data_IF_197645665303
#
_entry.id   IF_197645665303
#
_cell.length_a   1.000
_cell.length_b   1.000
_cell.length_c   1.000
_cell.angle_alpha   90.00
_cell.angle_beta   90.00
_cell.angle_gamma   90.00
#
_symmetry.space_group_name_H-M   'P 1'
#
loop_
_entity.id
_entity.type
_entity.pdbx_description
1 polymer ?
#
# COMPACT_ATOMS: atom_id res chain seq x y z
N UNK A 1 21.94 31.72 -45.38
CA UNK A 1 20.71 30.47 -45.64
C UNK A 1 20.77 29.57 -44.73
N UNK A 2 19.81 29.20 -44.11
CA UNK A 2 20.05 28.28 -42.84
C UNK A 2 19.69 26.98 -42.98
N UNK A 3 21.26 26.07 -43.05
CA UNK A 3 20.64 24.40 -42.81
C UNK A 3 20.36 23.96 -42.05
N UNK A 4 19.07 23.77 -41.30
CA UNK A 4 18.33 23.09 -39.89
C UNK A 4 17.61 21.94 -40.50
N UNK A 5 17.86 21.16 -38.81
CA UNK A 5 16.31 19.81 -38.74
C UNK A 5 16.68 18.61 -39.83
N UNK A 6 16.63 17.48 -39.45
CA UNK A 6 15.83 17.44 -38.36
C UNK A 6 16.79 15.30 -38.16
N UNK A 7 17.20 15.42 -36.96
CA UNK A 7 17.46 14.43 -36.06
C UNK A 7 16.19 13.52 -36.08
N UNK A 8 16.52 12.28 -36.49
CA UNK A 8 15.58 11.07 -36.62
C UNK A 8 14.72 10.59 -35.09
N UNK A 9 14.09 11.49 -34.77
CA UNK A 9 13.35 10.58 -33.61
C UNK A 9 13.09 9.52 -33.55
N UNK A 10 13.88 8.21 -32.72
CA UNK A 10 13.53 7.06 -32.90
C UNK A 10 12.26 7.40 -32.52
N UNK A 11 11.04 6.75 -32.99
CA UNK A 11 9.41 6.32 -32.44
C UNK A 11 10.09 5.45 -30.91
N UNK A 12 9.14 6.02 -30.15
CA UNK A 12 9.26 5.02 -28.64
C UNK A 12 9.16 4.48 -28.72
N UNK A 13 9.47 3.08 -28.65
CA UNK A 13 8.37 1.44 -28.25
C UNK A 13 7.58 1.75 -27.55
N UNK A 14 6.78 1.31 -28.42
CA UNK A 14 5.21 1.49 -28.16
C UNK A 14 5.27 0.41 -26.90
N UNK A 15 5.65 0.67 -25.90
CA UNK A 15 5.64 -0.08 -24.85
C UNK A 15 3.80 -0.69 -24.04
N UNK A 16 3.93 -1.94 -25.09
CA UNK A 16 2.40 -2.64 -25.02
C UNK A 16 2.19 -3.32 -23.72
N UNK A 17 1.78 -2.25 -22.91
CA UNK A 17 1.95 -3.12 -21.85
C UNK A 17 0.30 -3.79 -21.69
N UNK A 18 0.98 -5.32 -22.08
CA UNK A 18 -0.16 -6.28 -22.79
C UNK A 18 -0.95 -6.52 -21.40
N UNK A 19 -1.98 -7.88 -21.33
CA UNK A 19 -3.36 -8.39 -20.99
C UNK A 19 -2.11 -8.87 -19.49
N UNK A 20 -0.75 -9.40 -19.64
CA UNK A 20 0.13 -9.52 -18.05
C UNK A 20 -0.42 -8.73 -17.28
N UNK A 21 -0.28 -7.02 -17.20
CA UNK A 21 -0.85 -6.55 -16.02
C UNK A 21 -1.93 -6.68 -15.07
N UNK A 22 -2.89 -7.28 -15.86
CA UNK A 22 -4.03 -8.13 -15.66
C UNK A 22 -3.59 -9.58 -15.20
N UNK A 23 -2.73 -9.85 -14.90
CA UNK A 23 -2.36 -11.22 -13.74
C UNK A 23 -3.61 -10.81 -12.35
N UNK A 24 -4.48 -11.41 -12.84
CA UNK A 24 -5.70 -11.42 -11.83
C UNK A 24 -4.84 -12.28 -10.47
N UNK A 25 -4.48 -11.33 -9.09
CA UNK A 25 -4.13 -12.07 -8.06
C UNK A 25 -3.61 -13.30 -8.20
N UNK A 26 -3.18 -14.32 -8.11
CA UNK A 26 -2.43 -15.71 -8.38
C UNK A 26 -3.51 -16.26 -7.20
N UNK A 27 -3.90 -17.39 -7.92
CA UNK A 27 -4.88 -18.11 -7.05
C UNK A 27 -4.18 -17.95 -5.92
N UNK A 28 -3.16 -18.19 -5.16
CA UNK A 28 -2.64 -18.49 -3.94
C UNK A 28 -2.39 -17.30 -3.64
N UNK A 29 -2.44 -16.08 -4.04
CA UNK A 29 -2.63 -14.64 -3.20
C UNK A 29 -3.88 -14.32 -2.70
N UNK A 30 -5.13 -14.96 -3.57
CA UNK A 30 -6.47 -14.81 -3.09
C UNK A 30 -6.89 -15.70 -2.40
N UNK A 31 -6.19 -16.86 -1.55
CA UNK A 31 -6.35 -17.70 -1.05
C UNK A 31 -5.41 -17.30 0.01
N UNK A 32 -4.61 -16.97 0.16
CA UNK A 32 -3.37 -16.08 1.50
C UNK A 32 -4.45 -15.67 2.10
N UNK A 33 -5.40 -14.60 1.23
CA UNK A 33 -6.34 -13.25 1.56
C UNK A 33 -7.27 -13.37 2.16
N UNK A 34 -7.62 -14.64 2.13
CA UNK A 34 -9.09 -15.40 2.40
C UNK A 34 -8.89 -16.10 3.84
N UNK A 35 -7.94 -16.58 4.18
CA UNK A 35 -7.12 -17.69 5.15
C UNK A 35 -6.79 -16.24 6.36
N UNK A 36 -6.21 -15.10 6.11
CA UNK A 36 -6.17 -13.94 6.73
C UNK A 36 -7.33 -13.01 7.01
N UNK A 37 -8.54 -13.51 6.03
CA UNK A 37 -9.63 -13.31 7.03
C UNK A 37 -10.51 -13.78 7.65
N UNK A 38 -9.91 -15.02 8.00
CA UNK A 38 -10.46 -16.50 8.92
C UNK A 38 -9.76 -16.58 10.12
N UNK A 39 -9.02 -15.36 10.31
CA UNK A 39 -8.00 -15.07 11.65
C UNK A 39 -8.74 -14.00 12.21
N UNK A 40 -9.05 -14.28 13.46
CA UNK A 40 -9.62 -13.18 14.35
C UNK A 40 -9.16 -11.92 15.04
N UNK A 41 -8.14 -11.68 14.33
CA UNK A 41 -7.09 -10.61 14.30
C UNK A 41 -7.09 -9.71 13.30
N UNK A 42 -7.06 -8.26 13.16
CA UNK A 42 -6.66 -7.14 12.71
C UNK A 42 -5.67 -7.09 12.06
N UNK A 43 -4.94 -7.31 10.73
CA UNK A 43 -3.60 -7.40 10.36
C UNK A 43 -3.76 -5.73 9.23
N UNK A 44 -2.81 -5.23 9.75
CA UNK A 44 -2.40 -3.86 8.81
C UNK A 44 -0.84 -4.15 8.25
N UNK A 45 -0.58 -3.97 6.99
CA UNK A 45 0.31 -3.76 6.49
C UNK A 45 0.89 -2.63 5.91
N UNK A 46 2.04 -2.11 6.55
CA UNK A 46 2.32 -0.39 6.32
C UNK A 46 3.72 -0.33 5.93
N UNK A 47 3.59 0.72 4.99
CA UNK A 47 4.92 1.29 5.18
C UNK A 47 5.84 1.65 6.37
N UNK A 48 7.10 1.50 6.20
CA UNK A 48 7.57 2.71 7.42
C UNK A 48 7.21 3.93 7.57
N UNK A 49 7.15 4.75 6.56
CA UNK A 49 6.14 6.53 6.90
C UNK A 49 4.75 6.05 6.88
N UNK A 50 4.16 4.91 7.55
CA UNK A 50 3.01 5.05 7.72
C UNK A 50 1.71 4.36 6.48
N UNK A 51 2.31 4.25 5.53
CA UNK A 51 1.12 4.34 4.65
C UNK A 51 0.90 2.70 4.03
N UNK A 52 -0.66 2.75 4.06
CA UNK A 52 -1.10 1.50 4.07
C UNK A 52 -1.18 0.62 2.77
N UNK A 53 -0.76 -0.35 2.91
CA UNK A 53 -0.47 -1.77 1.80
C UNK A 53 -1.48 -2.33 1.46
N UNK A 54 -2.10 -3.28 3.20
CA UNK A 54 -3.01 -3.95 3.04
C UNK A 54 -3.63 -3.84 4.40
N UNK A 55 -4.64 -5.16 4.49
CA UNK A 55 -5.81 -4.86 5.79
C UNK A 55 -6.61 -5.62 5.57
N UNK A 56 -6.69 -6.42 6.17
CA UNK A 56 -7.48 -7.75 6.06
C UNK A 56 -8.97 -7.22 6.34
N UNK A 57 -9.94 -8.18 6.40
CA UNK A 57 -11.53 -7.57 6.85
C UNK A 57 -11.41 -7.37 7.77
N UNK A 58 -11.42 -7.86 9.31
CA UNK A 58 -11.14 -7.67 10.75
C UNK A 58 -10.66 -6.18 10.86
N UNK A 59 -9.43 -5.59 10.55
CA UNK A 59 -8.58 -4.43 10.46
C UNK A 59 -9.72 -3.59 9.74
N UNK A 60 -10.30 -3.84 8.28
CA UNK A 60 -10.90 -2.75 7.51
C UNK A 60 -11.41 -2.17 8.70
N UNK A 61 -12.73 -3.09 9.44
CA UNK A 61 -13.92 -2.89 9.80
C UNK A 61 -13.30 -2.04 10.68
N UNK A 62 -11.98 -2.45 11.47
CA UNK A 62 -11.77 -1.61 12.73
C UNK A 62 -11.52 -0.19 12.57
N UNK A 63 -10.51 -0.06 11.29
CA UNK A 63 -10.37 1.26 10.50
C UNK A 63 -11.54 2.10 10.22
N UNK A 64 -12.61 1.26 9.77
CA UNK A 64 -13.58 1.90 9.47
C UNK A 64 -14.54 2.25 10.65
N UNK A 65 -14.52 2.10 12.08
CA UNK A 65 -14.81 2.61 13.43
C UNK A 65 -14.25 3.31 13.67
N UNK A 66 -13.35 3.59 13.41
CA UNK A 66 -11.87 4.74 13.99
C UNK A 66 -11.45 4.53 15.38
N UNK A 67 -11.72 3.20 16.37
CA UNK A 67 -11.98 2.96 17.62
C UNK A 67 -10.53 3.56 18.02
N UNK A 68 -9.49 2.97 17.21
CA UNK A 68 -7.92 3.09 18.06
C UNK A 68 -6.98 3.62 17.08
N UNK A 69 -7.10 3.34 15.21
CA UNK A 69 -6.82 3.72 14.29
C UNK A 69 -7.73 4.13 13.06
N UNK A 70 -6.94 5.33 12.64
CA UNK A 70 -7.81 5.96 11.22
C UNK A 70 -6.51 5.77 10.22
N UNK A 71 -7.07 5.94 9.06
CA UNK A 71 -6.78 5.96 7.79
C UNK A 71 -7.26 7.07 7.40
N UNK A 72 -6.30 8.06 7.46
CA UNK A 72 -6.68 9.65 6.72
C UNK A 72 -5.42 9.67 5.52
N UNK A 73 -5.61 10.09 4.44
CA UNK A 73 -4.77 10.94 3.52
C UNK A 73 -3.31 9.62 3.41
N UNK A 74 -3.88 8.40 2.97
CA UNK A 74 -3.46 7.31 2.83
C UNK A 74 -2.13 6.48 3.77
N UNK A 75 -2.24 7.04 4.70
CA UNK A 75 -1.78 6.59 6.13
C UNK A 75 -2.41 6.27 7.25
N UNK A 76 -1.97 5.05 8.05
CA UNK A 76 -2.43 4.99 9.66
C UNK A 76 -1.82 5.86 10.53
N UNK A 77 -3.03 6.68 11.27
CA UNK A 77 -2.50 7.81 12.47
C UNK A 77 -3.43 6.96 13.23
N UNK A 78 -3.10 6.71 14.47
CA UNK A 78 -4.09 7.35 16.41
C UNK A 78 -4.94 7.61 16.06
N UNK A 79 -6.45 7.19 16.49
CA UNK A 79 -7.87 7.77 16.90
C UNK A 79 -7.53 9.07 17.44
N UNK A 80 -6.30 8.72 19.17
CA UNK A 80 -6.31 10.11 20.15
C UNK A 80 -4.50 10.52 19.14
N UNK A 81 -4.64 11.24 19.57
CA UNK A 81 -3.52 12.54 19.21
C UNK A 81 -2.42 12.30 20.26
N UNK A 82 -2.85 11.37 21.49
CA UNK A 82 -1.94 11.34 22.49
C UNK A 82 -0.82 10.26 22.19
N UNK A 83 -1.75 9.19 21.60
CA UNK A 83 -1.34 7.47 20.88
C UNK A 83 -0.43 8.20 19.42
N UNK A 84 -0.21 9.05 18.99
CA UNK A 84 0.36 9.11 17.67
C UNK A 84 1.65 9.05 17.76
N UNK A 85 2.32 9.51 18.77
CA UNK A 85 3.72 9.54 19.36
C UNK A 85 4.28 8.05 19.33
N UNK A 86 3.50 7.78 19.99
CA UNK A 86 3.65 5.81 20.73
C UNK A 86 3.33 4.52 19.43
N UNK A 87 2.86 5.35 18.55
CA UNK A 87 2.40 4.56 17.31
C UNK A 87 3.46 4.81 15.90
N UNK A 88 3.62 6.34 16.04
CA UNK A 88 4.94 6.63 15.03
C UNK A 88 6.18 5.96 15.84
N UNK A 89 6.68 5.66 16.61
CA UNK A 89 7.55 5.13 17.11
C UNK A 89 7.43 3.82 17.11
N UNK A 90 6.58 2.99 17.38
CA UNK A 90 6.38 1.97 17.61
C UNK A 90 6.49 1.22 15.50
N UNK A 91 5.84 1.97 14.73
CA UNK A 91 6.56 1.97 13.42
C UNK A 91 7.62 2.27 12.83
N UNK A 92 8.46 3.07 13.42
CA UNK A 92 9.78 2.88 13.16
C UNK A 92 10.62 1.77 13.55
N UNK A 93 10.35 1.53 14.93
CA UNK A 93 11.41 0.25 14.99
C UNK A 93 10.76 -1.06 14.70
N UNK A 94 9.85 -1.40 14.13
CA UNK A 94 8.93 -2.10 13.14
C UNK A 94 10.02 -2.07 11.89
N UNK A 95 10.10 -0.89 11.46
CA UNK A 95 10.86 -0.44 10.03
C UNK A 95 12.43 -0.88 10.20
N UNK A 96 12.93 -0.84 11.50
CA UNK A 96 14.39 -1.22 11.81
C UNK A 96 14.36 -2.82 12.23
N UNK A 97 13.21 -3.73 12.31
CA UNK A 97 13.30 -4.93 12.46
C UNK A 97 13.56 -5.35 14.39
N UNK A 98 13.03 -3.99 15.05
CA UNK A 98 12.94 -4.66 16.30
C UNK A 98 11.75 -4.55 17.12
#
# INVERSE_FOLDING_TARGET
MLESCSTVTRPADSSYHGPERRTRPAPITRWLARMLDEMDHGMLLVTPSGALRHANQPARQELGLGSSLVWAGGAVHAARREQQGTLTQALADAGHGR
#
